data_IF_853107186740
#
_entry.id   IF_853107186740
#
_cell.length_a   1.000
_cell.length_b   1.000
_cell.length_c   1.000
_cell.angle_alpha   90.00
_cell.angle_beta   90.00
_cell.angle_gamma   90.00
#
_symmetry.space_group_name_H-M   'P 1'
#
loop_
_entity.id
_entity.type
_entity.pdbx_description
1 polymer ?
#
# COMPACT_ATOMS: atom_id res chain seq x y z
N UNK A 1 39.05 -16.96 -1.32
CA UNK A 1 39.48 -17.22 0.04
C UNK A 1 38.46 -16.72 0.51
N UNK A 2 37.95 -18.04 1.47
CA UNK A 2 36.32 -17.39 2.78
C UNK A 2 37.24 -16.77 3.65
N UNK A 3 36.72 -15.41 4.04
CA UNK A 3 37.52 -14.65 5.36
C UNK A 3 36.34 -14.92 6.91
N UNK A 4 35.54 -16.17 6.81
CA UNK A 4 34.75 -15.95 7.95
C UNK A 4 34.88 -16.98 9.07
N UNK A 5 35.68 -17.39 9.60
CA UNK A 5 36.24 -18.26 10.49
C UNK A 5 36.24 -17.41 11.70
N UNK A 6 35.25 -17.35 11.94
CA UNK A 6 35.40 -17.58 13.75
C UNK A 6 34.34 -16.79 14.28
N UNK A 7 33.01 -17.38 14.88
CA UNK A 7 32.08 -16.48 15.94
C UNK A 7 33.06 -15.60 17.13
N UNK A 8 34.48 -15.89 16.81
CA UNK A 8 34.83 -15.28 18.10
C UNK A 8 35.90 -13.85 17.94
N UNK A 9 35.18 -12.99 16.50
CA UNK A 9 35.97 -11.58 16.32
C UNK A 9 34.89 -10.62 16.25
N UNK A 10 35.57 -9.61 16.76
CA UNK A 10 34.74 -8.44 17.06
C UNK A 10 34.50 -7.41 15.54
N UNK A 11 33.45 -7.03 15.35
CA UNK A 11 33.13 -6.09 13.94
C UNK A 11 34.02 -5.07 13.94
N UNK A 12 34.78 -4.66 12.82
CA UNK A 12 36.11 -3.66 12.57
C UNK A 12 34.70 -2.25 12.26
N UNK A 13 35.29 -1.29 12.71
CA UNK A 13 34.74 0.00 12.59
C UNK A 13 34.31 0.26 10.99
N UNK A 14 35.40 0.11 10.32
CA UNK A 14 34.83 0.05 8.95
C UNK A 14 33.53 -0.18 8.63
N UNK A 15 33.54 -1.85 9.13
CA UNK A 15 32.31 -2.83 8.54
C UNK A 15 30.94 -2.05 9.23
N UNK A 16 31.42 -1.85 10.82
CA UNK A 16 30.02 -1.22 11.48
C UNK A 16 29.52 0.14 10.44
N UNK A 17 30.32 1.48 9.77
CA UNK A 17 30.27 1.97 9.03
C UNK A 17 29.59 1.79 8.16
N UNK A 18 29.90 0.52 7.22
CA UNK A 18 29.45 0.07 5.92
C UNK A 18 28.17 -0.52 6.06
N UNK A 19 27.96 -1.29 7.55
CA UNK A 19 26.44 -1.53 8.20
C UNK A 19 25.20 -0.72 8.01
N UNK A 20 25.90 0.60 9.38
CA UNK A 20 25.31 1.50 9.38
C UNK A 20 24.84 2.41 8.02
N UNK A 21 25.47 2.30 7.18
CA UNK A 21 25.46 3.11 5.97
C UNK A 21 24.74 2.20 4.27
N UNK A 22 24.33 0.79 4.57
CA UNK A 22 23.98 0.19 4.06
C UNK A 22 24.80 -0.60 2.88
N UNK A 23 26.28 0.11 2.77
CA UNK A 23 26.96 -0.56 1.60
C UNK A 23 27.32 -1.96 2.14
N UNK A 24 27.29 -2.93 2.53
CA UNK A 24 27.47 -4.10 2.99
C UNK A 24 26.80 -4.81 1.65
N UNK A 25 27.71 -5.86 0.93
CA UNK A 25 27.21 -7.39 0.03
C UNK A 25 26.09 -7.97 1.07
N UNK A 26 25.31 -8.19 0.73
CA UNK A 26 24.25 -9.21 1.32
C UNK A 26 25.01 -10.70 1.91
N UNK A 27 26.36 -10.55 1.61
CA UNK A 27 26.68 -11.92 2.54
C UNK A 27 27.54 -11.45 3.59
N UNK A 28 27.96 -10.41 3.54
CA UNK A 28 28.80 -9.57 4.62
C UNK A 28 27.15 -8.79 5.58
N UNK A 29 26.34 -8.55 4.92
CA UNK A 29 25.26 -8.15 5.94
C UNK A 29 24.99 -9.12 6.84
N UNK A 30 24.70 -10.70 6.15
CA UNK A 30 24.07 -11.73 7.14
C UNK A 30 25.19 -12.46 7.91
N UNK A 31 26.48 -11.73 7.93
CA UNK A 31 27.51 -12.26 8.96
C UNK A 31 27.74 -11.02 10.02
N UNK A 32 27.28 -10.13 9.83
CA UNK A 32 27.17 -8.93 10.70
C UNK A 32 25.68 -9.27 11.60
N UNK A 33 24.85 -9.29 11.06
CA UNK A 33 23.56 -9.42 11.47
C UNK A 33 23.88 -10.83 12.53
N UNK A 34 24.17 -11.85 12.37
CA UNK A 34 24.20 -13.24 12.93
C UNK A 34 25.21 -12.34 13.96
N UNK A 35 26.12 -12.17 13.43
CA UNK A 35 26.84 -11.99 15.05
C UNK A 35 26.19 -10.63 16.01
N UNK A 36 25.69 -10.00 15.60
CA UNK A 36 24.92 -8.91 16.83
C UNK A 36 23.56 -9.85 17.15
N UNK A 37 22.88 -10.36 16.70
CA UNK A 37 22.12 -11.25 17.39
C UNK A 37 22.67 -12.17 18.72
N UNK A 38 24.32 -12.08 18.49
CA UNK A 38 24.73 -12.98 19.78
C UNK A 38 24.83 -11.10 20.68
N UNK A 39 25.02 -11.99 21.72
CA UNK A 39 25.01 -10.68 23.23
C UNK A 39 26.84 -10.36 23.43
N UNK A 40 27.04 -9.59 22.06
CA UNK A 40 28.53 -9.29 22.16
C UNK A 40 28.17 -7.77 22.06
N UNK A 41 28.44 -7.60 23.59
CA UNK A 41 28.47 -6.13 24.52
C UNK A 41 29.07 -4.97 23.50
N UNK A 42 31.02 -5.41 23.43
CA UNK A 42 31.48 -4.62 22.41
C UNK A 42 31.24 -4.38 21.30
N UNK A 43 30.42 -4.81 20.69
CA UNK A 43 30.20 -4.68 19.31
C UNK A 43 28.83 -3.75 19.28
N UNK A 44 28.09 -3.78 20.42
CA UNK A 44 26.89 -2.88 20.54
C UNK A 44 27.52 -1.69 20.63
N UNK A 45 28.01 -1.81 22.22
CA UNK A 45 28.53 -0.91 22.38
C UNK A 45 29.05 0.35 20.82
N UNK A 46 29.89 -0.10 20.46
CA UNK A 46 30.51 0.35 19.00
C UNK A 46 29.80 0.87 17.91
N UNK A 47 28.76 0.05 17.98
CA UNK A 47 27.74 0.33 16.70
C UNK A 47 26.66 1.76 17.44
N UNK A 48 26.34 1.62 18.56
CA UNK A 48 25.65 2.72 19.34
C UNK A 48 26.63 4.12 19.05
N UNK A 49 27.98 3.65 19.41
CA UNK A 49 28.64 4.99 19.25
C UNK A 49 28.48 5.77 17.86
N UNK A 50 28.72 4.74 17.11
CA UNK A 50 28.90 5.15 15.16
C UNK A 50 27.82 5.70 15.18
N UNK A 51 26.45 5.03 15.23
CA UNK A 51 25.32 5.81 14.87
C UNK A 51 25.06 6.96 15.35
N UNK A 52 25.10 7.18 16.99
CA UNK A 52 25.36 8.67 17.23
C UNK A 52 26.15 9.49 16.38
N UNK A 53 27.54 9.17 15.89
CA UNK A 53 27.61 10.04 15.39
C UNK A 53 27.27 10.01 13.94
N UNK A 54 27.43 9.52 13.16
CA UNK A 54 26.19 9.35 11.64
C UNK A 54 25.29 9.99 11.91
N UNK A 55 24.17 9.92 12.82
CA UNK A 55 23.22 10.91 13.11
C UNK A 55 23.43 12.27 13.05
N UNK A 56 24.36 12.43 14.04
CA UNK A 56 25.07 13.94 14.08
C UNK A 56 25.70 14.49 12.85
N UNK A 57 26.36 13.86 12.23
CA UNK A 57 26.99 13.68 10.64
C UNK A 57 25.71 14.50 9.91
N UNK A 58 24.83 13.50 9.63
CA UNK A 58 23.55 13.75 8.82
C UNK A 58 22.74 15.11 9.31
N UNK A 59 22.74 15.12 10.30
CA UNK A 59 21.60 16.29 11.16
C UNK A 59 22.34 17.58 10.63
N UNK A 60 23.55 17.56 10.39
CA UNK A 60 23.93 18.90 10.18
C UNK A 60 23.92 19.13 8.56
N UNK A 61 23.88 17.70 7.73
CA UNK A 61 23.69 17.96 6.29
C UNK A 61 22.30 17.98 6.13
N UNK A 62 21.01 17.99 6.90
CA UNK A 62 20.11 18.10 6.24
C UNK A 62 19.32 18.82 5.91
N UNK A 63 18.83 19.31 4.78
CA UNK A 63 17.88 20.26 4.40
C UNK A 63 16.63 20.15 5.38
N UNK A 64 15.87 21.44 5.46
CA UNK A 64 14.77 21.47 5.90
C UNK A 64 13.47 20.39 4.86
N UNK A 65 12.99 19.69 5.96
CA UNK A 65 12.13 18.93 4.34
C UNK A 65 10.78 19.86 4.80
N UNK A 66 10.72 19.86 2.99
CA UNK A 66 9.62 21.09 2.86
C UNK A 66 7.91 20.48 3.68
N UNK A 67 7.43 21.06 4.28
CA UNK A 67 5.99 20.90 5.04
C UNK A 67 5.25 20.04 4.95
N UNK A 68 4.77 20.03 3.32
CA UNK A 68 4.03 19.06 2.51
C UNK A 68 4.35 17.63 2.64
N UNK A 69 5.78 17.55 2.86
CA UNK A 69 6.65 15.83 2.69
C UNK A 69 6.27 15.52 4.43
N UNK A 70 6.69 16.43 5.51
CA UNK A 70 6.61 16.20 6.14
C UNK A 70 5.45 15.70 7.00
N UNK A 71 3.84 16.36 6.69
CA UNK A 71 2.48 16.02 6.64
C UNK A 71 2.77 15.01 6.06
N UNK A 72 2.41 14.71 4.99
CA UNK A 72 2.66 13.13 4.07
C UNK A 72 3.36 12.08 5.47
N UNK A 73 4.25 12.62 5.37
CA UNK A 73 4.74 11.34 6.15
C UNK A 73 3.95 11.10 7.65
N UNK A 74 4.20 12.08 8.10
CA UNK A 74 2.76 11.92 9.45
C UNK A 74 1.34 11.47 9.45
N UNK A 75 0.61 11.52 7.91
CA UNK A 75 -0.50 11.09 7.76
C UNK A 75 -0.06 9.60 6.99
N UNK A 76 1.31 9.33 7.11
CA UNK A 76 1.63 7.92 6.38
C UNK A 76 1.91 6.64 7.88
N UNK A 77 2.15 7.44 8.47
CA UNK A 77 2.61 6.89 9.65
C UNK A 77 1.07 6.98 10.87
N UNK A 78 0.07 7.87 10.93
CA UNK A 78 -1.47 7.60 11.50
C UNK A 78 -2.20 6.63 11.09
N UNK A 79 -1.84 5.62 9.77
CA UNK A 79 -2.64 4.77 9.37
C UNK A 79 -2.16 3.45 9.57
N UNK A 80 -1.41 2.74 10.52
CA UNK A 80 -0.89 1.94 11.18
C UNK A 80 -1.14 1.46 12.14
N UNK A 81 -2.67 1.03 12.67
CA UNK A 81 -3.32 -0.06 12.94
C UNK A 81 -3.33 0.37 14.64
N UNK A 82 -4.42 1.15 14.81
CA UNK A 82 -5.85 1.03 15.40
C UNK A 82 -6.75 0.08 15.08
N UNK A 83 -6.66 -1.30 15.06
CA UNK A 83 -7.69 -1.85 15.16
C UNK A 83 -9.27 -1.27 15.29
N UNK A 84 -9.89 -0.42 14.86
CA UNK A 84 -10.62 0.35 15.54
C UNK A 84 -12.08 -0.59 15.77
N UNK A 85 -12.03 -0.48 17.24
CA UNK A 85 -13.03 -0.62 17.77
C UNK A 85 -14.00 -0.32 17.30
N UNK A 86 -15.37 -1.30 16.96
CA UNK A 86 -16.49 -0.89 16.46
C UNK A 86 -17.27 -0.30 17.31
N UNK A 87 -17.33 1.03 17.27
CA UNK A 87 -18.04 1.97 17.47
C UNK A 87 -17.74 3.44 17.05
N UNK A 88 -19.25 2.95 15.42
CA UNK A 88 -19.54 4.05 14.84
C UNK A 88 -18.51 4.68 13.65
N UNK A 89 -18.29 3.82 13.12
CA UNK A 89 -18.26 4.56 11.61
C UNK A 89 -19.38 4.72 10.82
N UNK A 90 -19.68 6.17 10.80
CA UNK A 90 -20.78 6.22 9.65
C UNK A 90 -20.11 5.85 8.23
N UNK A 91 -21.37 4.60 8.14
CA UNK A 91 -21.10 3.82 7.21
C UNK A 91 -22.91 4.28 6.13
N UNK A 92 -22.22 4.80 4.48
CA UNK A 92 -23.37 4.91 3.84
C UNK A 92 -22.91 4.34 2.97
N UNK A 93 -24.59 4.14 1.98
CA UNK A 93 -24.37 3.59 0.78
C UNK A 93 -23.89 3.82 -0.49
N UNK A 94 -23.03 3.67 -1.49
CA UNK A 94 -23.04 4.24 -2.63
C UNK A 94 -24.17 3.90 -3.41
N UNK A 95 -24.48 5.05 -4.19
CA UNK A 95 -25.55 5.01 -5.30
C UNK A 95 -25.11 4.59 -6.57
N UNK A 96 -25.25 3.71 -6.98
CA UNK A 96 -25.43 3.33 -8.73
C UNK A 96 -26.34 3.70 -9.08
N UNK A 97 -25.44 4.44 -10.44
CA UNK A 97 -25.71 5.51 -11.23
C UNK A 97 -25.76 4.86 -12.53
N UNK A 98 -24.84 4.29 -13.40
CA UNK A 98 -24.87 3.71 -14.03
C UNK A 98 -24.35 2.52 -13.82
N UNK A 99 -24.62 1.02 -14.87
CA UNK A 99 -24.22 0.04 -15.31
C UNK A 99 -24.28 -0.44 -16.75
N UNK A 100 -23.44 -0.42 -17.45
CA UNK A 100 -23.38 -1.10 -18.76
C UNK A 100 -23.96 -2.43 -19.59
N UNK A 101 -24.34 -3.21 -18.26
CA UNK A 101 -25.25 -4.29 -18.33
C UNK A 101 -26.40 -4.42 -18.52
N UNK A 102 -27.29 -3.06 -17.96
CA UNK A 102 -28.35 -2.76 -17.85
C UNK A 102 -28.73 -1.69 -18.81
N UNK A 103 -27.52 -0.67 -19.32
CA UNK A 103 -27.71 0.52 -20.17
C UNK A 103 -26.96 0.15 -21.61
N UNK A 104 -27.58 -0.88 -22.40
CA UNK A 104 -25.80 -1.18 -23.36
C UNK A 104 -25.71 -0.45 -24.40
N UNK A 105 -24.95 0.53 -24.14
CA UNK A 105 -23.77 0.87 -25.01
C UNK A 105 -24.25 1.31 -26.62
N UNK A 106 -24.64 2.08 -27.36
CA UNK A 106 -24.84 2.55 -28.46
C UNK A 106 -23.45 1.40 -29.32
N UNK A 107 -24.04 0.89 -30.45
CA UNK A 107 -23.29 -0.17 -31.26
C UNK A 107 -21.84 0.34 -32.22
N UNK A 108 -21.80 1.55 -31.92
CA UNK A 108 -20.54 2.19 -32.52
C UNK A 108 -19.55 2.84 -31.33
N UNK A 109 -19.94 2.41 -30.10
CA UNK A 109 -19.01 2.34 -29.17
C UNK A 109 -18.83 1.19 -27.93
N UNK A 110 -19.18 0.02 -28.94
CA UNK A 110 -18.90 -1.25 -28.60
C UNK A 110 -17.49 -1.46 -28.34
N UNK A 111 -16.21 -1.07 -28.20
CA UNK A 111 -15.03 -1.47 -28.03
C UNK A 111 -14.91 -3.38 -28.51
N UNK A 112 -14.47 -3.57 -29.75
CA UNK A 112 -13.70 -5.13 -29.74
C UNK A 112 -12.92 -5.93 -29.44
N UNK A 113 -13.11 -5.53 -27.45
CA UNK A 113 -12.56 -6.37 -26.64
C UNK A 113 -13.40 -6.37 -25.66
N UNK A 114 -13.15 -7.96 -25.37
CA UNK A 114 -14.37 -8.41 -23.98
C UNK A 114 -15.15 -7.81 -23.00
N UNK A 115 -16.44 -8.43 -22.86
CA UNK A 115 -17.33 -8.15 -21.85
C UNK A 115 -17.49 -7.42 -20.90
N UNK A 116 -16.63 -6.09 -20.53
CA UNK A 116 -15.82 -5.61 -19.55
C UNK A 116 -17.45 -4.77 -19.18
N UNK A 117 -17.71 -5.32 -17.87
CA UNK A 117 -18.66 -4.80 -17.02
C UNK A 117 -18.47 -2.87 -16.51
N UNK A 118 -18.74 -2.05 -16.72
CA UNK A 118 -18.86 -0.94 -15.93
C UNK A 118 -19.70 -0.26 -15.52
N UNK A 119 -19.26 0.23 -13.85
CA UNK A 119 -20.19 0.52 -12.86
C UNK A 119 -19.93 1.89 -12.76
N UNK A 120 -20.75 3.03 -12.16
CA UNK A 120 -20.20 4.14 -11.50
C UNK A 120 -21.57 4.34 -10.73
N UNK A 121 -20.75 4.60 -9.88
CA UNK A 121 -21.35 5.05 -8.10
C UNK A 121 -20.79 6.45 -7.72
N UNK A 122 -22.17 7.27 -7.07
CA UNK A 122 -22.53 8.23 -6.06
C UNK A 122 -21.84 7.93 -4.98
N UNK A 123 -20.72 8.81 -4.00
CA UNK A 123 -20.30 8.73 -2.76
C UNK A 123 -20.57 9.55 -2.26
N UNK A 124 -21.45 10.81 -2.20
CA UNK A 124 -22.30 11.78 -1.90
C UNK A 124 -21.95 12.84 -2.67
N UNK A 125 -20.50 13.37 -2.60
CA UNK A 125 -20.23 14.16 -3.88
C UNK A 125 -19.20 13.89 -4.80
N UNK A 126 -18.68 12.42 -4.33
CA UNK A 126 -17.26 12.35 -5.09
C UNK A 126 -17.98 10.89 -6.30
N UNK A 127 -17.10 10.57 -7.41
CA UNK A 127 -17.45 9.51 -7.86
C UNK A 127 -16.45 8.51 -7.73
N UNK A 128 -17.34 7.21 -8.08
CA UNK A 128 -16.15 5.70 -8.17
C UNK A 128 -16.69 5.32 -9.61
N UNK A 129 -16.05 5.18 -10.56
CA UNK A 129 -16.12 4.20 -11.66
C UNK A 129 -15.19 3.20 -11.74
N UNK A 130 -15.72 2.25 -11.98
CA UNK A 130 -15.22 0.73 -12.16
C UNK A 130 -15.42 -0.37 -13.47
N UNK A 131 -14.37 -0.89 -13.50
CA UNK A 131 -14.37 -1.28 -15.05
C UNK A 131 -13.99 -3.19 -14.52
N UNK A 132 -14.73 -3.61 -14.55
CA UNK A 132 -14.57 -5.28 -14.64
C UNK A 132 -14.28 -6.03 -15.77
N UNK A 133 -12.81 -6.49 -16.22
CA UNK A 133 -12.34 -6.95 -17.54
C UNK A 133 -12.25 -8.51 -17.11
N UNK A 134 -12.74 -9.55 -17.68
CA UNK A 134 -12.64 -11.16 -17.45
C UNK A 134 -11.14 -11.60 -17.86
N UNK A 135 -10.57 -11.87 -17.26
CA UNK A 135 -9.13 -12.44 -17.57
C UNK A 135 -9.59 -13.69 -18.04
N UNK A 136 -10.10 -14.90 -17.88
CA UNK A 136 -10.83 -16.21 -17.98
C UNK A 136 -10.53 -16.97 -16.53
N UNK A 137 -10.87 -18.06 -16.71
CA UNK A 137 -10.62 -19.10 -15.37
C UNK A 137 -11.81 -18.56 -14.26
N UNK A 138 -12.47 -18.13 -14.42
CA UNK A 138 -13.45 -17.73 -13.59
C UNK A 138 -12.38 -16.39 -12.70
N UNK A 139 -11.71 -15.78 -13.43
CA UNK A 139 -10.71 -14.21 -13.32
C UNK A 139 -11.25 -13.13 -13.17
N UNK A 140 -11.14 -12.03 -12.27
CA UNK A 140 -11.47 -10.78 -13.10
C UNK A 140 -10.49 -9.96 -12.76
N UNK A 141 -10.09 -8.75 -13.72
CA UNK A 141 -9.39 -7.35 -13.30
C UNK A 141 -10.46 -6.32 -12.93
N UNK A 142 -10.60 -5.89 -12.08
CA UNK A 142 -11.13 -5.08 -11.26
C UNK A 142 -10.06 -3.68 -11.67
N UNK A 143 -10.64 -2.43 -12.59
CA UNK A 143 -9.80 -1.12 -12.56
C UNK A 143 -10.55 -0.12 -12.56
N UNK A 144 -10.10 0.73 -11.79
CA UNK A 144 -11.42 2.51 -11.72
C UNK A 144 -10.84 3.42 -11.37
N UNK A 145 -11.49 3.92 -11.26
CA UNK A 145 -11.09 5.54 -10.90
C UNK A 145 -11.81 6.29 -10.00
N UNK A 146 -11.17 7.15 -8.78
CA UNK A 146 -11.96 7.62 -7.96
C UNK A 146 -11.88 8.93 -8.25
N UNK A 147 -12.90 9.97 -8.29
CA UNK A 147 -12.91 11.34 -8.70
C UNK A 147 -13.30 11.62 -6.98
N UNK A 148 -12.41 12.14 -6.37
CA UNK A 148 -12.36 12.99 -5.22
C UNK A 148 -11.20 14.03 -5.16
N UNK A 149 -11.11 14.82 -4.24
CA UNK A 149 -10.20 15.73 -3.69
C UNK A 149 -9.08 15.35 -3.64
N UNK A 150 -9.04 14.24 -2.54
CA UNK A 150 -8.15 13.88 -1.58
C UNK A 150 -8.49 12.19 -2.37
N UNK A 151 -8.07 11.83 -3.52
CA UNK A 151 -8.41 10.48 -4.03
C UNK A 151 -7.05 9.23 -3.04
N UNK A 152 -5.95 9.99 -2.77
CA UNK A 152 -4.79 9.13 -2.12
C UNK A 152 -5.31 9.10 -0.55
N UNK A 153 -6.29 9.30 0.07
CA UNK A 153 -6.28 9.70 1.61
C UNK A 153 -7.46 8.23 1.12
N UNK A 154 -8.31 7.97 -0.04
CA UNK A 154 -8.77 6.86 0.62
C UNK A 154 -8.39 5.19 0.44
N UNK A 155 -8.96 4.37 0.81
CA UNK A 155 -8.58 2.86 0.60
C UNK A 155 -9.93 1.99 0.17
N UNK A 156 -9.64 1.08 -0.85
CA UNK A 156 -10.62 0.33 -1.57
C UNK A 156 -10.29 -0.91 -1.24
N UNK A 157 -11.06 -1.56 -0.08
CA UNK A 157 -11.01 -2.70 0.07
C UNK A 157 -12.04 -3.69 -0.52
N UNK A 158 -11.56 -4.53 -1.46
CA UNK A 158 -12.46 -6.29 -2.34
C UNK A 158 -12.66 -7.13 -1.29
N UNK A 159 -14.10 -7.54 -1.06
CA UNK A 159 -13.80 -8.63 -0.49
C UNK A 159 -14.64 -10.17 -1.46
N UNK A 160 -14.52 -11.16 -1.13
CA UNK A 160 -14.82 -12.44 -2.22
C UNK A 160 -15.27 -13.39 -1.76
N UNK A 161 -15.79 -13.53 -0.62
CA UNK A 161 -16.17 -14.86 0.22
C UNK A 161 -15.19 -14.37 1.48
N UNK A 162 -14.63 -15.06 1.44
CA UNK A 162 -13.26 -14.93 2.42
C UNK A 162 -11.68 -14.37 2.28
N UNK A 163 -11.42 -14.12 0.55
CA UNK A 163 -10.30 -13.73 0.39
C UNK A 163 -10.92 -11.77 0.05
N UNK A 164 -9.72 -11.21 0.55
CA UNK A 164 -10.03 -9.83 1.00
C UNK A 164 -8.86 -9.12 -0.32
N UNK A 165 -8.84 -7.68 -0.89
CA UNK A 165 -7.25 -7.23 -1.65
C UNK A 165 -7.65 -5.89 -1.15
N UNK A 166 -6.86 -5.43 -0.78
CA UNK A 166 -6.61 -3.46 -1.14
C UNK A 166 -5.96 -2.69 -1.62
N UNK A 167 -6.52 -2.21 -2.23
CA UNK A 167 -5.96 -0.99 -3.39
C UNK A 167 -6.27 0.30 -2.94
N UNK A 168 -4.98 1.13 -2.53
CA UNK A 168 -4.90 2.62 -2.88
C UNK A 168 -5.17 3.26 -3.85
N UNK A 169 -5.69 4.19 -4.04
CA UNK A 169 -6.00 5.19 -5.82
C UNK A 169 -4.76 5.83 -5.81
N UNK A 170 -3.78 6.33 -6.93
CA UNK A 170 -3.04 7.20 -7.32
C UNK A 170 -2.99 8.50 -6.71
N UNK A 171 -2.49 9.74 -7.14
CA UNK A 171 -2.84 10.46 -7.21
C UNK A 171 -3.60 11.20 -8.51
N UNK A 172 -3.68 10.67 -8.87
CA UNK A 172 -5.12 10.66 -10.15
C UNK A 172 -6.35 10.21 -9.80
N UNK A 173 -6.43 9.41 -8.38
CA UNK A 173 -7.50 8.32 -8.13
C UNK A 173 -7.67 7.05 -9.58
N UNK A 174 -6.92 6.55 -10.43
CA UNK A 174 -6.59 5.34 -10.62
C UNK A 174 -6.85 4.36 -9.61
N UNK A 175 -7.02 3.42 -9.70
CA UNK A 175 -6.59 1.82 -9.02
C UNK A 175 -7.05 0.75 -10.52
N UNK A 176 -6.34 -0.58 -9.55
CA UNK A 176 -6.75 -1.68 -10.20
C UNK A 176 -6.04 -2.84 -9.14
N UNK A 177 -6.78 -3.92 -9.12
CA UNK A 177 -7.03 -5.18 -8.41
C UNK A 177 -7.07 -6.38 -9.55
N UNK A 178 -6.10 -7.17 -9.61
CA UNK A 178 -5.41 -8.32 -10.91
C UNK A 178 -6.05 -9.49 -10.05
N UNK A 179 -6.51 -10.59 -10.76
CA UNK A 179 -6.87 -11.61 -10.36
C UNK A 179 -7.81 -12.13 -9.27
N UNK A 180 -8.89 -11.22 -9.08
CA UNK A 180 -9.86 -11.25 -8.32
C UNK A 180 -10.96 -12.32 -8.70
N UNK A 181 -11.30 -13.35 -7.75
CA UNK A 181 -12.70 -14.37 -8.34
C UNK A 181 -13.84 -13.85 -8.72
N UNK A 182 -14.32 -14.60 -9.67
CA UNK A 182 -15.64 -13.87 -10.30
C UNK A 182 -16.41 -14.51 -9.06
N UNK A 183 -18.06 -14.02 -8.86
CA UNK A 183 -19.25 -14.08 -8.15
C UNK A 183 -19.34 -12.38 -7.12
N UNK A 184 -19.96 -12.76 -6.21
CA UNK A 184 -20.55 -11.63 -5.39
C UNK A 184 -19.77 -10.40 -4.75
N UNK A 185 -19.21 -9.34 -5.29
CA UNK A 185 -18.09 -8.73 -4.79
C UNK A 185 -18.53 -7.53 -3.63
N UNK A 186 -18.21 -7.59 -2.86
CA UNK A 186 -18.42 -6.52 -1.55
C UNK A 186 -17.53 -5.33 -1.78
N UNK A 187 -17.57 -4.56 -1.94
CA UNK A 187 -16.76 -3.37 -2.15
C UNK A 187 -16.87 -2.26 -0.93
N UNK A 188 -15.86 -1.90 -0.31
CA UNK A 188 -15.88 -0.82 0.78
C UNK A 188 -14.97 -0.14 0.24
N UNK A 189 -15.51 1.50 0.38
CA UNK A 189 -14.53 2.36 0.10
C UNK A 189 -14.38 3.59 1.47
N UNK A 190 -13.42 3.53 2.25
CA UNK A 190 -12.71 4.01 3.53
C UNK A 190 -12.21 5.19 2.98
N UNK A 191 -12.40 6.37 3.57
CA UNK A 191 -11.64 7.61 2.98
C UNK A 191 -12.10 8.79 4.76
N UNK A 192 -11.56 9.86 4.45
CA UNK A 192 -11.65 10.93 5.46
C UNK A 192 -13.07 10.88 6.17
N UNK A 193 -13.90 11.38 5.12
CA UNK A 193 -15.03 11.53 6.01
C UNK A 193 -16.26 10.23 6.21
N UNK A 194 -15.61 9.22 6.30
CA UNK A 194 -15.90 7.94 6.31
C UNK A 194 -15.86 6.97 5.59
N UNK A 195 -17.31 5.93 5.61
CA UNK A 195 -17.21 4.43 4.86
C UNK A 195 -18.31 4.25 3.90
N UNK A 196 -17.84 3.89 2.72
CA UNK A 196 -18.91 3.86 1.77
C UNK A 196 -18.93 2.62 1.35
N UNK A 197 -20.36 1.58 1.47
CA UNK A 197 -20.60 0.52 1.41
C UNK A 197 -21.29 0.59 0.09
N UNK A 198 -20.53 0.02 -1.81
CA UNK A 198 -20.85 -0.42 -2.20
C UNK A 198 -22.64 -1.78 -1.91
N UNK A 199 -23.23 -1.43 -3.21
CA UNK A 199 -24.18 -2.20 -3.26
C UNK A 199 -23.26 -3.63 -3.91
N UNK A 200 -23.86 -5.21 -3.24
CA UNK A 200 -23.32 -6.44 -3.77
C UNK A 200 -23.12 -6.47 -5.56
N UNK A 201 -21.90 -6.81 -5.92
CA UNK A 201 -21.92 -6.74 -7.35
C UNK A 201 -21.52 -8.26 -7.98
N UNK A 202 -22.51 -8.64 -8.85
CA UNK A 202 -22.27 -9.97 -8.96
C UNK A 202 -21.59 -10.14 -10.38
N UNK A 203 -20.25 -10.60 -10.41
CA UNK A 203 -19.54 -10.72 -11.73
C UNK A 203 -19.57 -11.91 -12.66
#
# INVERSE_FOLDING_TARGET
MNPWSGAARHLEIGQVLDYLEGRLSARALIAVERHLATPCRRCRERLVAAAQLVERMQSDRSVPVPELLHRIALESFGAVGELRSPGQSISWLARLVFDSATSPSPAFARHAIGEARRLRFELGGDTLECEFEPEGAGLVTLRGCLKAPDALLHTLELATGEERRVAHPAGDGLFAIVAVPAGPLEITLAGPDGTWRLPVIEI
#
